data_IF_390057704653
#
_entry.id   IF_390057704653
#
_cell.length_a   1.000
_cell.length_b   1.000
_cell.length_c   1.000
_cell.angle_alpha   90.00
_cell.angle_beta   90.00
_cell.angle_gamma   90.00
#
_symmetry.space_group_name_H-M   'P 1'
#
loop_
_entity.id
_entity.type
_entity.pdbx_description
1 polymer ?
#
# COMPACT_ATOMS: atom_id res chain seq x y z
N UNK A 1 -8.54 -4.07 6.26
CA UNK A 1 -8.08 -5.24 6.53
C UNK A 1 -8.32 -5.53 4.81
N UNK A 2 -9.30 -4.94 4.58
CA UNK A 2 -9.82 -4.99 2.54
C UNK A 2 -8.35 -4.35 1.76
N UNK A 3 -8.23 -3.30 2.38
CA UNK A 3 -6.95 -2.63 1.45
C UNK A 3 -5.96 -3.56 1.09
N UNK A 4 -5.52 -4.24 2.38
CA UNK A 4 -4.45 -5.10 2.26
C UNK A 4 -4.30 -5.83 1.55
N UNK A 5 -5.32 -6.72 1.30
CA UNK A 5 -5.97 -7.95 0.48
C UNK A 5 -5.58 -7.64 -1.08
N UNK A 6 -6.30 -6.53 -1.25
CA UNK A 6 -6.64 -5.93 -2.47
C UNK A 6 -5.02 -5.22 -3.15
N UNK A 7 -4.38 -4.58 -1.90
CA UNK A 7 -3.10 -4.50 -2.79
C UNK A 7 -2.23 -5.49 -3.07
N UNK A 8 -2.07 -6.41 -2.40
CA UNK A 8 -1.65 -7.65 -2.27
C UNK A 8 -2.07 -8.61 -3.88
N UNK A 9 -2.96 -8.52 -4.44
CA UNK A 9 -3.55 -8.78 -5.73
C UNK A 9 -3.02 -7.99 -6.86
N UNK A 10 -2.62 -6.71 -6.64
CA UNK A 10 -2.30 -5.59 -7.48
C UNK A 10 -0.46 -5.26 -7.18
N UNK A 11 0.13 -6.98 -6.41
CA UNK A 11 1.42 -6.84 -6.27
C UNK A 11 2.15 -5.82 -5.43
N UNK A 12 1.48 -5.24 -4.27
CA UNK A 12 1.68 -4.44 -3.57
C UNK A 12 1.70 -4.65 -2.09
N UNK A 13 3.14 -4.62 -1.13
CA UNK A 13 3.04 -4.74 0.06
C UNK A 13 3.45 -3.81 0.72
N UNK A 14 2.34 -3.48 1.87
CA UNK A 14 2.80 -2.46 2.90
C UNK A 14 2.65 -2.82 4.27
N UNK A 15 2.62 -2.22 5.10
CA UNK A 15 2.56 -1.92 6.78
C UNK A 15 1.54 -1.14 6.88
N UNK A 16 0.08 -2.31 7.75
CA UNK A 16 -0.38 -1.44 8.43
C UNK A 16 0.33 0.61 9.52
N UNK A 17 -0.17 1.05 9.45
CA UNK A 17 0.31 2.06 10.78
C UNK A 17 -0.10 1.55 12.16
N UNK A 18 -1.24 0.92 12.39
CA UNK A 18 -1.28 0.45 13.58
C UNK A 18 -0.15 -0.59 14.02
N UNK A 19 0.74 -1.25 13.52
CA UNK A 19 1.89 -1.86 13.73
C UNK A 19 2.73 -0.77 14.99
N UNK A 20 2.42 0.50 14.49
CA UNK A 20 3.18 1.68 14.84
C UNK A 20 2.61 2.19 16.10
N UNK A 21 1.25 1.88 16.30
CA UNK A 21 0.72 3.21 17.58
C UNK A 21 -0.20 4.01 16.14
N UNK A 22 -0.05 3.83 15.13
CA UNK A 22 -1.02 4.97 14.68
C UNK A 22 -2.19 4.52 14.36
N UNK A 23 -3.59 5.68 14.30
CA UNK A 23 -4.82 4.96 13.89
C UNK A 23 -4.96 4.74 13.17
N UNK A 24 -6.27 3.92 12.91
CA UNK A 24 -6.53 3.26 11.18
C UNK A 24 -6.90 3.93 10.35
N UNK A 25 -6.46 3.36 8.94
CA UNK A 25 -6.34 4.71 7.92
C UNK A 25 -4.47 4.56 7.39
N UNK A 26 -3.75 4.48 8.55
CA UNK A 26 -2.53 5.32 7.97
C UNK A 26 -1.85 4.02 7.61
N UNK A 27 -1.07 4.05 6.51
CA UNK A 27 -0.18 3.04 6.19
C UNK A 27 1.60 3.40 5.92
N UNK A 28 2.36 2.78 6.07
CA UNK A 28 4.07 2.87 6.64
C UNK A 28 4.27 2.26 4.84
N UNK A 29 4.97 3.13 4.18
CA UNK A 29 5.42 2.62 3.04
C UNK A 29 7.37 2.93 3.02
N UNK A 30 7.56 2.08 2.39
CA UNK A 30 8.81 1.97 2.48
C UNK A 30 9.65 2.10 1.06
N UNK A 31 11.08 3.02 0.79
CA UNK A 31 11.45 2.71 -0.45
C UNK A 31 12.78 2.49 -0.35
N UNK A 32 13.23 2.10 0.87
CA UNK A 32 15.01 1.40 1.21
C UNK A 32 15.43 0.49 0.26
N UNK A 33 14.56 -0.97 -0.25
CA UNK A 33 15.09 -1.94 -0.64
C UNK A 33 14.41 -2.30 -2.20
N UNK A 34 13.40 -1.12 -2.54
CA UNK A 34 12.90 -1.03 -3.55
C UNK A 34 13.89 -0.42 -5.14
N UNK A 35 13.80 -0.78 -6.10
CA UNK A 35 13.91 0.01 -7.43
C UNK A 35 13.50 1.05 -7.88
N UNK A 36 14.41 2.21 -7.97
CA UNK A 36 13.59 3.11 -7.95
C UNK A 36 12.93 3.52 -9.09
N UNK A 37 12.89 2.62 -10.21
CA UNK A 37 12.29 2.68 -11.63
C UNK A 37 10.95 2.06 -10.89
N UNK A 38 10.60 1.35 -9.76
CA UNK A 38 9.34 0.35 -9.96
C UNK A 38 8.20 1.49 -8.73
N UNK A 39 9.21 2.47 -8.33
CA UNK A 39 8.60 3.43 -7.44
C UNK A 39 6.89 4.13 -8.29
N UNK A 40 7.46 4.37 -8.72
CA UNK A 40 6.02 5.23 -9.87
C UNK A 40 4.89 4.15 -9.89
N UNK A 41 5.38 3.18 -10.80
CA UNK A 41 4.41 1.93 -11.17
C UNK A 41 3.35 1.52 -9.66
N UNK A 42 4.32 1.61 -8.65
CA UNK A 42 4.04 0.61 -7.16
C UNK A 42 2.94 1.75 -6.56
N UNK A 43 3.27 3.27 -6.61
CA UNK A 43 2.35 4.00 -6.06
C UNK A 43 0.62 3.98 -6.62
N UNK A 44 0.60 4.07 -8.25
CA UNK A 44 -0.18 3.93 -9.40
C UNK A 44 -1.05 2.78 -8.85
N UNK A 45 -0.31 1.40 -9.01
CA UNK A 45 -0.62 0.07 -7.97
C UNK A 45 -1.76 0.48 -6.93
N UNK A 46 -0.59 0.86 -5.96
CA UNK A 46 -1.77 1.10 -4.76
C UNK A 46 -2.87 2.00 -4.92
N UNK A 47 -2.85 3.29 -5.77
CA UNK A 47 -4.16 3.95 -6.02
C UNK A 47 -5.33 3.47 -6.21
N UNK A 48 -5.21 2.30 -7.55
CA UNK A 48 -5.76 1.55 -7.72
C UNK A 48 -6.57 0.41 -6.80
N UNK A 49 -5.64 -0.02 -5.75
CA UNK A 49 -6.22 -0.68 -4.49
C UNK A 49 -6.97 -0.06 -4.10
N UNK A 50 -6.91 0.96 -3.51
CA UNK A 50 -7.68 2.19 -3.02
C UNK A 50 -8.76 2.50 -3.63
N UNK A 51 -8.98 2.77 -4.64
CA UNK A 51 -9.84 3.49 -5.34
C UNK A 51 -11.02 1.75 -5.76
N UNK A 52 -10.47 0.89 -5.59
CA UNK A 52 -11.36 -0.56 -5.56
C UNK A 52 -12.15 -0.62 -3.65
N UNK A 53 -11.23 -0.49 -2.85
CA UNK A 53 -12.00 -0.49 -1.50
C UNK A 53 -13.13 1.30 -1.00
N UNK A 54 -13.15 2.01 -1.88
CA UNK A 54 -13.29 3.05 -1.52
C UNK A 54 -14.80 3.46 -2.08
N UNK A 55 -15.04 2.37 -3.16
CA UNK A 55 -16.43 1.92 -3.89
C UNK A 55 -16.83 0.96 -3.02
#
# INVERSE_FOLDING_TARGET
KQLIMQSLKQEIAFMPGSIFGAKDGYIRLSYGKVNINQIEEGISRLREAILVCEK
#
